data_IF_784473324050
#
_entry.id   IF_784473324050
#
_cell.length_a   1.000
_cell.length_b   1.000
_cell.length_c   1.000
_cell.angle_alpha   90.00
_cell.angle_beta   90.00
_cell.angle_gamma   90.00
#
_symmetry.space_group_name_H-M   'P 1'
#
loop_
_entity.id
_entity.type
_entity.pdbx_description
1 polymer ?
#
# COMPACT_ATOMS: atom_id res chain seq x y z
N UNK A 1 -3.03 -29.72 18.67
CA UNK A 1 -3.44 -30.09 17.05
C UNK A 1 -3.90 -29.11 16.95
N UNK A 2 -2.42 -27.65 16.03
CA UNK A 2 -3.89 -26.91 15.33
C UNK A 2 -4.18 -27.27 14.31
N UNK A 3 -5.12 -26.49 13.88
CA UNK A 3 -6.56 -27.32 12.84
C UNK A 3 -5.38 -26.06 11.49
N UNK A 4 -6.07 -26.65 10.82
CA UNK A 4 -5.34 -25.68 9.15
C UNK A 4 -5.85 -24.39 9.60
N UNK A 5 -6.96 -23.98 9.64
CA UNK A 5 -7.38 -22.57 9.68
C UNK A 5 -7.28 -22.07 11.08
N UNK A 6 -6.60 -22.47 12.22
CA UNK A 6 -6.02 -21.50 13.19
C UNK A 6 -4.74 -21.46 13.01
N UNK A 7 -3.83 -22.05 11.97
CA UNK A 7 -2.89 -22.00 11.40
C UNK A 7 -2.90 -20.81 10.24
N UNK A 8 -3.58 -20.66 9.59
CA UNK A 8 -3.86 -19.74 8.17
C UNK A 8 -4.67 -18.35 9.34
N UNK A 9 -5.18 -18.23 10.22
CA UNK A 9 -5.34 -17.12 10.96
C UNK A 9 -3.96 -16.58 11.69
N UNK A 10 -3.67 -17.28 12.38
CA UNK A 10 -2.42 -16.73 12.78
C UNK A 10 -1.20 -16.27 12.26
N UNK A 11 -0.69 -16.83 10.68
CA UNK A 11 -0.43 -16.54 10.21
C UNK A 11 -0.88 -15.38 9.01
N UNK A 12 -1.40 -14.76 8.82
CA UNK A 12 -2.25 -13.71 8.14
C UNK A 12 -2.34 -12.29 9.46
N UNK A 13 -2.68 -12.75 10.60
CA UNK A 13 -2.39 -11.71 11.63
C UNK A 13 -1.29 -11.63 12.11
N UNK A 14 -0.27 -11.96 11.61
CA UNK A 14 1.00 -11.67 12.33
C UNK A 14 1.89 -11.86 11.20
N UNK A 15 1.87 -10.86 10.13
CA UNK A 15 2.37 -10.42 8.65
C UNK A 15 3.52 -10.10 8.70
N UNK A 16 4.54 -9.15 10.22
CA UNK A 16 5.41 -9.16 10.33
C UNK A 16 6.63 -10.58 10.67
N UNK A 17 6.36 -11.89 10.78
CA UNK A 17 6.58 -12.96 10.71
C UNK A 17 6.79 -13.65 9.22
N UNK A 18 6.14 -12.69 8.13
CA UNK A 18 5.87 -13.71 7.11
C UNK A 18 6.09 -12.29 6.11
N UNK A 19 6.65 -11.19 6.00
CA UNK A 19 6.29 -9.97 5.13
C UNK A 19 7.45 -10.76 4.12
N UNK A 20 8.59 -11.07 4.22
CA UNK A 20 9.37 -11.48 3.37
C UNK A 20 9.19 -13.06 2.63
N UNK A 21 8.11 -14.08 2.96
CA UNK A 21 7.07 -14.65 2.10
C UNK A 21 5.91 -14.80 1.65
N UNK A 22 5.97 -13.45 0.59
CA UNK A 22 4.41 -13.28 0.47
C UNK A 22 3.29 -14.42 -0.18
N UNK A 23 4.30 -15.54 -0.52
CA UNK A 23 3.57 -16.92 -1.13
C UNK A 23 2.80 -17.28 0.48
N UNK A 24 3.95 -17.78 1.34
CA UNK A 24 2.86 -18.10 2.40
C UNK A 24 1.90 -17.23 3.03
N UNK A 25 2.01 -15.89 2.92
CA UNK A 25 0.60 -15.36 3.17
C UNK A 25 -0.82 -15.46 1.97
N UNK A 26 -0.44 -15.10 1.04
CA UNK A 26 -1.28 -15.86 -0.15
C UNK A 26 -1.73 -16.93 -0.15
N UNK A 27 -1.44 -18.06 0.51
CA UNK A 27 -1.91 -18.86 0.76
C UNK A 27 -2.76 -19.36 1.77
N UNK A 28 -2.41 -18.48 2.73
CA UNK A 28 -3.09 -18.94 4.46
C UNK A 28 -4.39 -18.14 4.52
N UNK A 29 -3.87 -16.76 3.60
CA UNK A 29 -5.39 -15.77 3.26
C UNK A 29 -6.68 -16.70 2.40
N UNK A 30 -5.88 -17.04 1.31
CA UNK A 30 -6.88 -17.99 0.27
C UNK A 30 -8.00 -18.87 1.14
N UNK A 31 -6.84 -19.85 2.48
CA UNK A 31 -7.62 -20.67 2.81
C UNK A 31 -8.65 -19.73 3.88
N UNK A 32 -8.70 -19.31 4.36
CA UNK A 32 -9.41 -18.17 5.50
C UNK A 32 -10.80 -17.85 4.22
N UNK A 33 -10.53 -16.97 2.71
CA UNK A 33 -11.59 -17.07 2.01
C UNK A 33 -11.97 -18.40 1.81
N UNK A 34 -11.33 -19.02 1.39
CA UNK A 34 -12.10 -20.88 0.83
C UNK A 34 -12.99 -21.06 2.06
N UNK A 35 -12.88 -20.91 3.55
CA UNK A 35 -13.04 -21.14 4.84
C UNK A 35 -14.82 -20.45 4.44
N UNK A 36 -14.89 -18.95 4.52
CA UNK A 36 -16.04 -18.48 4.04
C UNK A 36 -16.82 -18.61 2.78
N UNK A 37 -16.74 -19.83 2.22
CA UNK A 37 -17.37 -19.89 0.47
C UNK A 37 -16.64 -18.34 -0.32
N UNK A 38 -15.83 -17.93 -0.49
CA UNK A 38 -15.30 -16.83 -1.14
C UNK A 38 -14.07 -17.46 -1.73
N UNK A 39 -13.82 -17.24 -3.21
CA UNK A 39 -13.24 -17.83 -3.83
C UNK A 39 -12.19 -16.27 -4.17
N UNK A 40 -10.77 -16.53 -4.51
CA UNK A 40 -9.61 -15.75 -4.65
C UNK A 40 -9.34 -15.70 -6.34
N UNK A 41 -9.82 -14.33 -6.51
CA UNK A 41 -9.40 -13.96 -8.09
C UNK A 41 -7.56 -13.66 -8.48
N UNK A 42 -7.33 -14.70 -8.48
CA UNK A 42 -5.69 -14.49 -8.61
C UNK A 42 -5.33 -13.15 -9.67
N UNK A 43 -6.14 -13.26 -10.67
CA UNK A 43 -5.91 -11.91 -11.59
C UNK A 43 -5.74 -10.17 -10.96
N UNK A 44 -6.24 -10.49 -10.04
CA UNK A 44 -6.52 -9.17 -9.19
C UNK A 44 -5.18 -8.92 -7.96
N UNK A 45 -4.65 -10.22 -7.90
CA UNK A 45 -3.40 -10.21 -6.96
C UNK A 45 -2.28 -9.21 -8.61
N UNK A 46 -2.04 -7.92 -8.15
CA UNK A 46 -0.90 -7.42 -9.24
C UNK A 46 0.74 -7.85 -8.08
N UNK A 47 1.38 -7.01 -8.94
CA UNK A 47 2.92 -7.29 -8.05
C UNK A 47 2.84 -6.90 -7.08
N UNK A 48 4.30 -7.44 -5.76
CA UNK A 48 3.98 -7.11 -5.03
C UNK A 48 4.08 -5.38 -5.34
N UNK A 49 3.18 -4.98 -3.69
CA UNK A 49 3.40 -3.42 -3.42
C UNK A 49 3.45 -3.19 -1.86
N UNK A 50 4.03 -2.48 -1.95
CA UNK A 50 4.63 -1.57 -0.64
C UNK A 50 3.49 -1.36 0.04
N UNK A 51 3.02 -1.41 0.89
CA UNK A 51 1.32 -0.60 1.66
C UNK A 51 2.50 0.50 2.17
N UNK A 52 2.40 1.95 1.83
CA UNK A 52 2.71 3.04 2.36
C UNK A 52 1.35 3.31 3.41
N UNK A 53 1.95 2.84 4.29
CA UNK A 53 1.00 3.21 5.48
C UNK A 53 0.61 4.71 5.81
N UNK A 54 -0.12 5.57 6.34
CA UNK A 54 -0.86 6.52 6.29
C UNK A 54 0.40 7.84 6.95
N UNK A 55 1.04 8.64 5.98
CA UNK A 55 2.23 9.73 6.32
C UNK A 55 1.37 9.92 7.28
N UNK A 56 2.35 10.48 8.03
CA UNK A 56 1.37 11.23 9.03
C UNK A 56 0.33 12.70 8.60
N UNK A 57 -0.26 13.23 8.95
CA UNK A 57 -1.16 13.92 7.98
C UNK A 57 -0.88 15.10 7.79
N UNK A 58 0.44 15.58 8.88
CA UNK A 58 0.74 16.87 9.12
C UNK A 58 2.11 16.93 7.64
N UNK A 59 2.58 15.75 7.46
CA UNK A 59 3.92 15.24 6.46
C UNK A 59 3.45 15.67 5.30
N UNK A 60 2.13 14.60 4.90
CA UNK A 60 1.66 14.51 3.54
C UNK A 60 0.65 16.30 3.45
N UNK A 61 0.14 17.01 4.51
CA UNK A 61 -0.26 18.15 4.03
C UNK A 61 1.58 19.38 3.65
N UNK A 62 2.51 19.49 4.57
CA UNK A 62 3.70 19.93 4.04
C UNK A 62 4.02 19.35 2.98
N UNK A 63 4.07 18.14 2.63
CA UNK A 63 4.56 17.99 1.21
C UNK A 63 3.78 18.45 0.12
N UNK A 64 2.47 18.05 -0.17
CA UNK A 64 1.44 18.68 -0.11
C UNK A 64 1.77 20.23 -0.74
N UNK A 65 2.22 21.20 0.07
CA UNK A 65 1.96 22.70 0.40
C UNK A 65 3.64 22.60 -0.07
N UNK A 66 4.59 22.04 -0.42
CA UNK A 66 6.33 22.39 -0.78
C UNK A 66 5.90 21.70 -2.33
N UNK A 67 5.34 20.99 -3.02
CA UNK A 67 5.68 20.50 -4.38
C UNK A 67 5.02 21.40 -5.37
N UNK A 68 4.08 23.07 -5.13
CA UNK A 68 3.66 23.72 -5.55
C UNK A 68 5.45 24.83 -5.94
N UNK A 69 5.73 25.28 -4.78
CA UNK A 69 6.87 25.90 -4.33
C UNK A 69 7.86 25.61 -5.52
N UNK A 70 7.93 24.36 -5.52
CA UNK A 70 9.48 23.37 -6.31
C UNK A 70 8.83 23.64 -7.53
N UNK A 71 8.24 22.99 -8.16
CA UNK A 71 7.85 22.75 -9.31
C UNK A 71 7.47 24.85 -9.74
N UNK A 72 7.02 25.30 -9.00
CA UNK A 72 7.29 26.89 -9.92
C UNK A 72 8.92 27.27 -9.48
N UNK A 73 9.47 27.07 -8.69
CA UNK A 73 11.23 27.44 -8.78
C UNK A 73 11.77 26.48 -9.97
N UNK A 74 11.61 25.48 -10.54
CA UNK A 74 12.19 24.53 -11.43
C UNK A 74 11.77 25.15 -13.24
N UNK A 75 10.53 25.88 -12.76
CA UNK A 75 9.90 26.44 -13.97
C UNK A 75 10.21 27.54 -14.07
N UNK A 76 10.90 28.55 -13.10
CA UNK A 76 11.46 29.92 -13.34
C UNK A 76 12.83 29.46 -13.84
N UNK A 77 13.16 28.58 -13.20
CA UNK A 77 14.95 28.56 -13.82
C UNK A 77 14.81 27.67 -15.44
N UNK A 78 13.71 27.03 -15.72
CA UNK A 78 13.91 27.04 -17.25
C UNK A 78 13.12 28.01 -18.02
N UNK A 79 12.75 28.96 -17.44
CA UNK A 79 11.91 29.85 -18.11
C UNK A 79 10.65 30.15 -18.48
N UNK A 80 10.19 28.85 -17.50
CA UNK A 80 8.74 28.88 -17.96
C UNK A 80 7.73 29.90 -16.76
N UNK A 81 6.67 30.31 -17.75
CA UNK A 81 6.00 31.51 -17.27
C UNK A 81 4.47 30.61 -16.41
N UNK A 82 4.25 30.15 -15.06
CA UNK A 82 3.10 29.38 -14.89
C UNK A 82 1.86 30.28 -14.52
N UNK A 83 0.77 29.60 -14.70
CA UNK A 83 -0.50 31.13 -14.36
C UNK A 83 -0.43 30.44 -12.68
N UNK A 84 -0.98 31.64 -12.08
CA UNK A 84 -1.09 31.76 -10.84
C UNK A 84 -1.95 30.75 -10.14
N UNK A 85 -1.54 30.31 -8.90
CA UNK A 85 -2.57 28.83 -8.13
C UNK A 85 -3.94 29.54 -8.17
N UNK A 86 -4.64 28.91 -8.32
CA UNK A 86 -6.17 28.37 -7.86
C UNK A 86 -6.40 28.34 -6.63
N UNK A 87 -6.84 29.42 -6.05
CA UNK A 87 -7.31 29.73 -4.49
C UNK A 87 -7.70 28.20 -3.90
#
# INVERSE_FOLDING_TARGET
MQTPLTQAHHVVTHPQHHLRNTAVLAINWERLKAARGQTVNYNRIGPPCYVVGPECPSIAAARSARIPGVVRQIAARKGYDLPPDAA
#
